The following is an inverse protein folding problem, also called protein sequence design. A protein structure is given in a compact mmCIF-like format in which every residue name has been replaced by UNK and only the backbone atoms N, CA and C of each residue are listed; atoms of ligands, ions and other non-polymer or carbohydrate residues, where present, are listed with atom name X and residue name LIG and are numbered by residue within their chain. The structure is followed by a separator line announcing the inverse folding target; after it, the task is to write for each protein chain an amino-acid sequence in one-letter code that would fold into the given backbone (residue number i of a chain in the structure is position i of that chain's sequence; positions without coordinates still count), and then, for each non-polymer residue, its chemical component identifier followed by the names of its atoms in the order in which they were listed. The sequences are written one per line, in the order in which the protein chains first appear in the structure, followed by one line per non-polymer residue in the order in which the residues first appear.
data_IF_111036911730
#
_entry.id   IF_111036911730
#
_cell.length_a   1.000
_cell.length_b   1.000
_cell.length_c   1.000
_cell.angle_alpha   90.00
_cell.angle_beta   90.00
_cell.angle_gamma   90.00
#
_symmetry.space_group_name_H-M   'P 1'
#
loop_
_entity.id
_entity.type
_entity.pdbx_description
1 polymer ?
#
# COMPACT_ATOMS: atom_id res chain seq x y z
N UNK A 1 -8.64 19.82 6.10
CA UNK A 1 -8.93 18.32 7.00
C UNK A 1 -9.31 17.18 5.59
N UNK A 2 -8.62 16.40 5.29
CA UNK A 2 -9.13 15.19 4.27
C UNK A 2 -10.14 14.03 4.57
N UNK A 3 -11.28 15.02 4.53
CA UNK A 3 -12.89 14.18 4.45
C UNK A 3 -13.05 13.13 3.34
N UNK A 4 -12.39 12.40 2.89
CA UNK A 4 -13.08 11.77 1.59
C UNK A 4 -11.86 10.67 1.05
N UNK A 5 -10.47 11.05 1.71
CA UNK A 5 -9.38 9.82 1.00
C UNK A 5 -9.65 8.40 1.19
N UNK A 6 -10.28 7.93 2.61
CA UNK A 6 -10.76 6.74 2.34
C UNK A 6 -11.67 5.89 1.53
N UNK A 7 -13.07 7.14 0.80
CA UNK A 7 -13.47 6.45 -0.25
C UNK A 7 -12.77 6.71 -1.42
N UNK A 8 -11.61 7.69 -1.08
CA UNK A 8 -10.90 7.65 -2.69
C UNK A 8 -10.26 6.27 -3.22
N UNK A 9 -9.88 5.74 -1.92
CA UNK A 9 -9.01 4.12 -1.78
C UNK A 9 -9.80 3.14 -2.44
N UNK A 10 -11.16 3.61 -1.51
CA UNK A 10 -12.14 2.47 -1.65
C UNK A 10 -12.51 2.47 -3.01
N UNK A 11 -12.73 3.41 -3.96
CA UNK A 11 -13.01 3.67 -4.68
C UNK A 11 -12.37 2.90 -6.42
N UNK A 12 -11.52 2.99 -5.50
CA UNK A 12 -10.13 2.05 -6.59
C UNK A 12 -9.33 0.76 -6.07
N UNK A 13 -10.46 -0.16 -6.08
CA UNK A 13 -10.42 -1.33 -5.43
C UNK A 13 -9.00 -2.17 -6.82
N UNK A 14 -7.84 -2.67 -5.99
CA UNK A 14 -6.79 -3.40 -6.70
C UNK A 14 -5.67 -2.27 -7.24
N UNK A 15 -5.53 -0.80 -7.18
CA UNK A 15 -4.99 -0.13 -7.07
C UNK A 15 -3.63 0.09 -7.13
N UNK A 16 -3.74 -0.67 -5.39
CA UNK A 16 -2.26 -1.14 -4.64
C UNK A 16 -1.17 -2.30 -5.27
N UNK A 17 -2.31 -3.19 -6.18
CA UNK A 17 -1.41 -3.97 -6.79
C UNK A 17 -0.73 -3.29 -8.12
N UNK A 18 -1.18 -2.95 -8.83
CA UNK A 18 -0.50 -2.25 -9.57
C UNK A 18 0.43 -1.09 -9.31
N UNK A 19 0.53 -0.44 -8.45
CA UNK A 19 1.64 0.49 -7.72
C UNK A 19 3.46 0.03 -7.25
N UNK A 20 2.39 -1.69 -6.81
CA UNK A 20 3.45 -2.30 -6.33
C UNK A 20 4.13 -3.25 -7.15
N UNK A 21 3.59 -3.19 -8.39
CA UNK A 21 3.89 -4.16 -9.52
C UNK A 21 3.37 -5.88 -9.05
N UNK A 22 2.81 -5.57 -7.92
CA UNK A 22 2.11 -6.95 -7.69
C UNK A 22 0.87 -8.13 -8.40
N UNK A 23 0.99 -8.92 -8.73
CA UNK A 23 -0.24 -9.57 -9.61
C UNK A 23 -1.63 -9.25 -8.89
N UNK A 24 -2.74 -8.97 -9.09
CA UNK A 24 -3.75 -8.80 -8.93
C UNK A 24 -4.08 -10.04 -8.29
N UNK A 25 -4.77 -10.70 -7.03
CA UNK A 25 -5.40 -11.88 -6.18
C UNK A 25 -3.74 -12.18 -5.81
N UNK A 26 -3.01 -12.13 -5.56
CA UNK A 26 -1.54 -12.10 -5.23
C UNK A 26 -1.78 -11.41 -3.74
N UNK A 27 -1.65 -12.06 -2.46
CA UNK A 27 -1.59 -11.70 -1.06
C UNK A 27 -0.95 -10.78 -1.04
N UNK A 28 -0.60 -9.11 -0.87
CA UNK A 28 0.17 -8.69 -0.50
C UNK A 28 1.20 -8.54 1.22
N UNK A 29 2.42 -8.92 1.28
CA UNK A 29 2.66 -8.78 2.54
C UNK A 29 2.50 -7.66 3.52
N UNK A 30 2.47 -8.28 4.65
CA UNK A 30 2.12 -7.40 5.46
C UNK A 30 3.38 -6.51 6.06
N UNK A 31 4.41 -7.14 5.87
CA UNK A 31 5.82 -6.41 6.27
C UNK A 31 5.76 -5.34 4.99
N UNK A 32 5.91 -5.97 3.99
CA UNK A 32 6.01 -4.20 2.54
C UNK A 32 4.74 -3.75 2.72
N UNK A 33 3.52 -3.60 3.95
CA UNK A 33 2.90 -2.88 4.10
C UNK A 33 3.09 -1.49 5.12
N UNK A 34 3.58 -2.18 6.37
CA UNK A 34 4.34 -1.89 7.33
C UNK A 34 5.56 -1.08 6.79
N UNK A 35 6.79 -1.84 5.99
CA UNK A 35 7.69 -0.42 5.44
C UNK A 35 7.31 0.73 4.92
N UNK A 36 5.82 0.39 4.01
CA UNK A 36 5.60 1.68 3.15
C UNK A 36 4.59 2.76 4.18
N UNK A 37 4.22 2.22 5.25
CA UNK A 37 3.72 3.33 6.32
C UNK A 37 4.41 3.76 7.60
N UNK A 38 5.31 2.81 7.39
CA UNK A 38 6.67 3.50 8.23
C UNK A 38 7.49 4.46 7.60
N UNK A 39 7.69 4.77 5.86
CA UNK A 39 8.30 5.50 5.67
C UNK A 39 7.90 7.00 5.03
N UNK A 40 7.90 8.05 4.86
CA UNK A 40 6.99 9.30 4.71
C UNK A 40 6.98 9.52 3.54
N UNK A 41 5.51 9.64 2.92
CA UNK A 41 5.11 10.32 1.74
C UNK A 41 6.27 11.04 1.15
N UNK A 42 7.34 10.97 0.10
CA UNK A 42 8.18 11.68 -0.89
C UNK A 42 9.65 10.50 -0.57
N UNK A 43 9.61 9.77 0.08
CA UNK A 43 11.00 8.91 0.43
C UNK A 43 10.84 7.32 -0.25
N UNK A 44 12.11 6.97 -0.80
CA UNK A 44 11.73 5.90 -1.84
C UNK A 44 12.10 4.75 -0.78
N UNK A 45 11.53 3.98 -0.81
CA UNK A 45 11.91 2.32 0.24
C UNK A 45 12.51 1.28 -1.28
N UNK A 46 13.38 0.39 -0.53
CA UNK A 46 14.02 -0.29 -1.17
C UNK A 46 12.43 -1.82 -0.36
N UNK A 47 11.87 -2.38 -1.51
CA UNK A 47 11.24 -3.62 -0.91
C UNK A 47 12.11 -4.54 0.32
N UNK A 48 11.36 -5.07 1.07
CA UNK A 48 11.91 -5.75 2.15
C UNK A 48 11.67 -7.30 1.78
N UNK A 49 10.47 -7.23 0.45
CA UNK A 49 9.99 -8.48 0.25
C UNK A 49 9.97 -9.03 -0.91
N UNK A 50 10.15 -9.86 -1.61
CA UNK A 50 10.65 -10.82 -3.05
C UNK A 50 9.40 -10.20 -4.19
N UNK A 51 8.40 -9.57 -3.44
CA UNK A 51 7.44 -9.43 -3.97
C UNK A 51 6.94 -8.50 -4.64
N UNK A 52 7.11 -7.91 -6.05
CA UNK A 52 6.89 -6.58 -6.52
C UNK A 52 7.96 -5.99 -6.86
N UNK A 53 7.60 -4.12 -6.92
CA UNK A 53 8.88 -3.87 -7.09
C UNK A 53 10.13 -3.57 -6.24
N UNK A 54 11.20 -3.54 -6.76
CA UNK A 54 12.55 -3.50 -5.52
C UNK A 54 12.67 -2.32 -4.87
N UNK A 55 12.31 -1.01 -5.86
CA UNK A 55 12.32 -0.06 -5.10
C UNK A 55 10.94 0.86 -5.05
N UNK A 56 9.98 1.32 -4.40
CA UNK A 56 9.31 1.71 -4.28
C UNK A 56 9.13 3.23 -4.07
N UNK A 57 8.61 4.14 -4.90
CA UNK A 57 8.68 5.63 -4.16
C UNK A 57 7.25 5.63 -3.62
N UNK A 58 7.40 6.15 -2.09
CA UNK A 58 6.41 5.88 -1.34
C UNK A 58 5.53 7.60 -1.66
N UNK A 59 4.58 7.47 -2.50
CA UNK A 59 3.21 8.75 -2.74
C UNK A 59 1.95 8.64 -1.30
N UNK A 60 1.71 9.87 -1.15
CA UNK A 60 0.56 10.12 -0.32
C UNK A 60 -0.68 9.05 -0.41
N UNK A 61 -0.90 9.05 -2.00
CA UNK A 61 -1.35 8.07 -2.34
C UNK A 61 -1.30 6.35 -2.06
N UNK A 62 -0.32 5.94 -2.25
CA UNK A 62 0.04 4.64 -2.02
C UNK A 62 0.34 4.57 -0.55
N UNK A 63 0.75 5.05 0.20
CA UNK A 63 0.75 5.30 2.11
C UNK A 63 -0.30 4.69 2.10
N UNK A 64 -1.56 6.14 1.89
CA UNK A 64 -3.26 5.82 1.92
C UNK A 64 -3.86 4.34 1.78
N UNK A 65 -3.72 4.18 0.68
CA UNK A 65 -4.03 2.65 0.23
C UNK A 65 -3.23 1.91 1.10
N UNK A 66 -2.05 1.65 1.44
CA UNK A 66 -1.25 0.84 2.26
C UNK A 66 -1.91 0.75 3.58
N UNK A 67 -2.01 2.25 4.26
CA UNK A 67 -2.85 2.11 5.60
C UNK A 67 -4.09 1.21 5.34
N UNK A 68 -5.30 1.51 4.10
CA UNK A 68 -6.07 0.67 4.04
C UNK A 68 -6.43 -0.74 4.14
N UNK A 69 -5.33 -1.46 3.03
CA UNK A 69 -4.97 -2.64 3.27
C UNK A 69 -4.76 -3.07 4.56
N UNK A 70 -3.28 -2.72 5.35
CA UNK A 70 -3.38 -3.02 6.66
C UNK A 70 -4.51 -3.29 7.31
N UNK A 71 -5.45 -2.11 7.64
CA UNK A 71 -6.67 -1.96 8.70
C UNK A 71 -7.06 -3.29 8.08
N UNK A 72 -7.43 -3.20 6.60
CA UNK A 72 -8.70 -4.03 6.22
C UNK A 72 -8.11 -5.91 6.42
N UNK A 73 -7.18 -6.16 6.25
CA UNK A 73 -6.22 -7.19 6.75
C UNK A 73 -6.56 -7.41 8.03
N UNK A 74 -5.97 -6.49 9.10
CA UNK A 74 -6.61 -7.07 10.53
C UNK A 74 -7.49 -6.70 10.72
N UNK A 75 -8.75 -6.78 10.14
CA UNK A 75 -10.36 -6.67 10.60
C UNK A 75 -10.68 -8.03 9.85
N UNK A 76 -9.88 -8.58 8.67
CA UNK A 76 -10.36 -10.56 8.60
C UNK A 76 -9.77 -11.38 9.52
N UNK A 77 -9.43 -11.08 10.69
CA UNK A 77 -8.80 -12.06 11.71
C UNK A 77 -9.80 -12.65 12.84
#
# INVERSE_FOLDING_TARGET
MVKRWIQQAIHRPGRLHLDLEIPEGTKIPMTLLNAIIKAKAGDTIKNPTSVGKKKILVTRKIEQRAILVRNLKGMKR
#
